data_IF_330532761038
#
_entry.id   IF_330532761038
#
_cell.length_a   1.000
_cell.length_b   1.000
_cell.length_c   1.000
_cell.angle_alpha   90.00
_cell.angle_beta   90.00
_cell.angle_gamma   90.00
#
_symmetry.space_group_name_H-M   'P 1'
#
loop_
_entity.id
_entity.type
_entity.pdbx_description
1 polymer ?
#
# COMPACT_ATOMS: atom_id res chain seq x y z
N UNK A 1 -1.81 3.01 12.29
CA UNK A 1 -1.63 2.19 12.23
C UNK A 1 -1.81 1.28 10.82
N UNK A 2 -0.92 0.30 10.47
CA UNK A 2 -1.01 -0.46 9.09
C UNK A 2 -1.05 -1.73 9.50
N UNK A 3 -1.73 -2.96 8.62
CA UNK A 3 -1.80 -3.94 8.94
C UNK A 3 -1.20 -4.57 6.75
N UNK A 4 -0.01 -4.99 6.58
CA UNK A 4 0.40 -5.94 5.59
C UNK A 4 1.53 -6.74 5.52
N UNK A 5 1.81 -7.30 4.61
CA UNK A 5 2.94 -8.36 4.20
C UNK A 5 4.51 -7.21 3.92
N UNK A 6 5.27 -7.28 4.39
CA UNK A 6 6.54 -6.95 3.88
C UNK A 6 8.01 -8.03 3.97
N UNK A 7 8.38 -7.83 2.60
CA UNK A 7 9.20 -8.89 1.93
C UNK A 7 10.50 -8.24 2.02
N UNK A 8 11.42 -9.29 1.73
CA UNK A 8 12.89 -9.35 1.38
C UNK A 8 12.67 -8.63 -0.44
N UNK A 9 13.43 -7.14 -0.63
CA UNK A 9 13.49 -6.86 -1.71
C UNK A 9 14.85 -6.97 -2.21
N UNK A 10 15.03 -7.85 -3.24
CA UNK A 10 16.60 -8.27 -3.90
C UNK A 10 16.60 -7.42 -4.94
N UNK A 11 17.69 -6.77 -5.39
CA UNK A 11 17.86 -5.73 -6.48
C UNK A 11 19.40 -6.30 -7.06
N UNK A 12 19.59 -6.72 -8.22
CA UNK A 12 20.75 -6.92 -8.91
C UNK A 12 21.60 -5.41 -9.27
N UNK A 13 22.91 -4.90 -8.72
CA UNK A 13 23.70 -4.02 -8.82
C UNK A 13 23.15 -3.69 -10.22
N UNK A 14 24.14 -2.19 -10.97
CA UNK A 14 24.43 -1.67 -11.60
C UNK A 14 23.21 -1.93 -13.27
N UNK A 15 21.98 -2.59 -12.84
CA UNK A 15 21.21 -2.62 -14.10
C UNK A 15 21.61 -4.89 -14.55
N UNK A 16 22.25 -4.82 -13.66
CA UNK A 16 22.40 -6.25 -14.41
C UNK A 16 21.11 -6.97 -14.42
N UNK A 17 21.27 -8.56 -15.19
CA UNK A 17 19.82 -9.06 -15.52
C UNK A 17 19.73 -10.03 -14.11
N UNK A 18 18.85 -10.21 -13.39
CA UNK A 18 18.49 -11.49 -12.52
C UNK A 18 19.73 -12.78 -12.72
N UNK A 19 19.27 -12.81 -13.71
CA UNK A 19 19.97 -14.36 -14.26
C UNK A 19 21.76 -14.28 -14.58
N UNK A 20 22.04 -13.02 -14.78
CA UNK A 20 23.64 -12.97 -14.17
C UNK A 20 23.98 -12.05 -13.25
N UNK A 21 23.15 -11.63 -12.09
CA UNK A 21 23.83 -11.11 -10.93
C UNK A 21 24.68 -12.37 -10.28
N UNK A 22 25.84 -11.77 -9.64
CA UNK A 22 26.52 -12.90 -8.75
C UNK A 22 26.44 -12.11 -7.12
N UNK A 23 25.42 -10.84 -6.97
CA UNK A 23 24.93 -10.14 -5.93
C UNK A 23 24.12 -9.70 -5.77
N UNK A 24 22.96 -9.27 -4.37
CA UNK A 24 22.07 -8.74 -4.68
C UNK A 24 22.17 -7.38 -3.69
N UNK A 25 21.22 -6.29 -3.85
CA UNK A 25 21.13 -5.32 -2.97
C UNK A 25 19.83 -6.04 -2.22
N UNK A 26 20.47 -5.38 -0.63
CA UNK A 26 18.97 -6.93 -0.06
C UNK A 26 18.39 -4.77 0.60
N UNK A 27 16.91 -5.10 0.36
CA UNK A 27 16.22 -3.76 1.47
C UNK A 27 14.97 -4.86 2.02
N UNK A 28 13.84 -4.28 2.68
CA UNK A 28 12.72 -4.81 3.38
C UNK A 28 11.60 -3.48 2.08
N UNK A 29 10.55 -4.27 1.53
CA UNK A 29 9.77 -3.41 0.74
C UNK A 29 7.89 -3.96 0.92
N UNK A 30 7.39 -3.56 1.29
CA UNK A 30 5.78 -3.75 1.81
C UNK A 30 5.27 -2.51 1.70
N UNK A 31 4.01 -2.31 0.95
CA UNK A 31 2.80 -1.55 0.90
C UNK A 31 2.43 -0.62 1.97
N UNK A 32 2.09 -1.05 2.74
CA UNK A 32 1.42 -1.07 4.25
C UNK A 32 2.76 -0.42 5.09
N UNK A 33 3.97 -0.85 5.30
CA UNK A 33 4.59 -0.83 6.35
C UNK A 33 5.80 0.95 5.30
N UNK A 34 5.53 0.66 4.21
CA UNK A 34 5.92 1.85 3.12
C UNK A 34 5.47 3.19 3.55
N UNK A 35 4.07 2.97 3.65
CA UNK A 35 2.81 3.92 4.33
C UNK A 35 3.51 4.42 5.67
N UNK A 36 3.67 3.40 6.80
CA UNK A 36 3.76 3.55 7.96
C UNK A 36 5.19 4.56 7.91
N UNK A 37 6.17 3.73 7.57
CA UNK A 37 7.75 4.61 7.48
C UNK A 37 7.29 5.71 6.74
N UNK A 38 6.70 5.99 5.61
CA UNK A 38 6.83 7.50 5.01
C UNK A 38 6.16 8.54 6.50
N UNK A 39 4.51 7.83 6.80
CA UNK A 39 4.53 8.92 7.90
C UNK A 39 5.25 8.89 9.43
N UNK A 40 6.10 7.94 9.67
CA UNK A 40 6.81 8.27 10.78
C UNK A 40 7.60 8.90 10.89
N UNK A 41 8.53 9.53 9.43
CA UNK A 41 9.18 10.17 9.09
C UNK A 41 8.80 11.55 8.37
N UNK A 42 7.70 11.59 8.66
CA UNK A 42 6.95 13.21 9.06
C UNK A 42 6.72 13.40 10.01
N UNK A 43 7.12 12.92 10.88
CA UNK A 43 6.72 13.18 12.52
C UNK A 43 5.46 12.32 13.35
N UNK A 44 4.82 11.67 12.78
CA UNK A 44 3.61 10.82 13.58
C UNK A 44 3.88 9.41 13.99
N UNK A 45 3.35 9.28 14.86
CA UNK A 45 3.32 7.88 15.61
C UNK A 45 2.96 7.12 14.84
N UNK A 46 3.61 6.00 14.63
CA UNK A 46 3.10 4.99 13.68
C UNK A 46 3.38 3.54 14.06
N UNK A 47 2.29 2.33 14.18
CA UNK A 47 2.68 1.28 14.33
C UNK A 47 2.37 0.39 12.79
N UNK A 48 3.51 -0.91 12.62
CA UNK A 48 2.59 -1.95 11.68
C UNK A 48 2.45 -2.89 12.72
N UNK A 49 1.50 -3.91 12.02
CA UNK A 49 0.83 -4.80 12.14
C UNK A 49 1.54 -5.84 10.86
N UNK A 50 2.25 -7.12 11.25
CA UNK A 50 2.19 -7.98 10.31
C UNK A 50 2.39 -9.46 10.96
N UNK A 51 3.19 -10.37 10.09
CA UNK A 51 3.33 -11.55 10.82
C UNK A 51 4.43 -12.16 10.26
N UNK A 52 5.46 -12.73 11.01
CA UNK A 52 6.89 -12.62 10.63
C UNK A 52 7.67 -13.96 11.15
N UNK A 53 8.77 -14.66 10.39
CA UNK A 53 8.91 -15.96 11.40
C UNK A 53 10.29 -15.65 12.17
N UNK A 54 10.31 -16.46 13.35
CA UNK A 54 11.47 -15.89 14.54
C UNK A 54 12.95 -16.48 13.88
N UNK A 55 13.16 -16.03 12.54
CA UNK A 55 14.50 -16.29 11.68
C UNK A 55 15.00 -14.34 12.14
N UNK A 56 16.38 -14.76 11.39
CA UNK A 56 17.32 -13.77 10.87
C UNK A 56 16.45 -12.96 9.89
N UNK A 57 15.92 -13.66 9.29
CA UNK A 57 15.10 -12.92 7.94
C UNK A 57 13.87 -12.05 8.23
N UNK A 58 13.20 -13.03 8.99
CA UNK A 58 12.14 -11.49 9.91
C UNK A 58 12.97 -10.34 10.99
N UNK A 59 13.87 -10.94 11.46
CA UNK A 59 14.24 -9.55 12.40
C UNK A 59 14.85 -9.25 11.63
N UNK A 60 15.52 -9.26 10.07
CA UNK A 60 16.16 -8.26 9.25
C UNK A 60 15.09 -7.07 8.85
N UNK A 61 13.74 -7.81 8.84
CA UNK A 61 12.70 -7.09 7.87
C UNK A 61 12.17 -6.47 9.20
N UNK A 62 11.82 -6.61 10.66
CA UNK A 62 11.55 -5.68 11.44
C UNK A 62 12.32 -4.28 12.05
N UNK A 63 13.71 -4.76 11.87
CA UNK A 63 14.40 -3.86 12.42
C UNK A 63 14.55 -3.21 11.07
N UNK A 64 14.73 -3.35 9.85
CA UNK A 64 14.36 -2.42 8.62
C UNK A 64 13.12 -1.59 9.17
N UNK A 65 12.30 -1.93 9.17
CA UNK A 65 10.89 -1.17 9.99
C UNK A 65 11.01 0.04 11.00
N UNK A 66 12.07 -0.68 11.99
CA UNK A 66 11.84 -0.09 13.10
C UNK A 66 13.14 1.27 13.08
N UNK A 67 13.92 1.01 12.70
CA UNK A 67 14.91 2.15 12.37
C UNK A 67 14.56 3.32 11.76
N UNK A 68 13.27 3.52 11.39
CA UNK A 68 12.35 4.94 10.89
C UNK A 68 11.61 5.32 11.89
N UNK A 69 11.35 4.11 13.38
CA UNK A 69 10.78 5.21 14.12
C UNK A 69 9.06 4.70 14.13
N UNK A 70 8.85 3.39 13.12
CA UNK A 70 7.75 2.76 13.60
C UNK A 70 7.91 1.74 14.36
N UNK A 71 6.74 1.48 15.82
CA UNK A 71 6.29 0.51 16.29
C UNK A 71 6.41 -1.12 15.93
N UNK A 72 6.96 -1.81 15.79
CA UNK A 72 6.54 -3.08 15.88
C UNK A 72 6.65 -4.35 16.59
N UNK A 73 5.91 -3.60 17.62
CA UNK A 73 5.77 -4.43 18.84
C UNK A 73 4.62 -5.26 18.40
N UNK A 74 3.95 -4.96 17.78
CA UNK A 74 2.32 -5.59 16.67
C UNK A 74 2.81 -6.50 15.94
N UNK A 75 3.94 -7.23 15.45
CA UNK A 75 4.32 -8.28 15.25
C UNK A 75 3.77 -9.40 15.33
N UNK A 76 3.14 -10.49 14.90
CA UNK A 76 2.58 -11.60 15.12
C UNK A 76 3.75 -12.69 14.77
N UNK A 77 4.82 -13.49 16.12
CA UNK A 77 5.58 -13.97 14.96
C UNK A 77 5.71 -15.77 15.35
N UNK A 78 5.90 -16.15 14.45
CA UNK A 78 5.58 -17.66 14.04
C UNK A 78 7.21 -18.12 14.02
N UNK A 79 7.26 -19.65 14.84
CA UNK A 79 8.66 -20.53 15.05
C UNK A 79 8.85 -20.75 13.81
N UNK A 80 8.00 -21.46 12.83
CA UNK A 80 7.99 -21.82 11.21
C UNK A 80 7.69 -20.92 10.47
N UNK A 81 8.32 -21.22 9.42
CA UNK A 81 7.52 -20.26 8.01
C UNK A 81 8.99 -19.32 7.37
N UNK A 82 8.20 -18.67 6.40
CA UNK A 82 9.60 -17.99 5.09
C UNK A 82 8.89 -16.58 5.55
N UNK A 83 9.66 -15.42 5.02
CA UNK A 83 9.39 -14.08 4.41
C UNK A 83 9.27 -14.43 2.93
N UNK A 84 8.03 -13.57 2.61
CA UNK A 84 8.13 -13.19 1.21
C UNK A 84 9.22 -12.76 0.57
N UNK A 85 9.60 -12.70 -0.72
CA UNK A 85 10.82 -12.23 -1.35
C UNK A 85 10.46 -11.88 -2.65
N UNK A 86 10.88 -10.69 -3.22
CA UNK A 86 11.14 -10.03 -4.41
C UNK A 86 11.69 -9.43 -4.85
N UNK A 87 12.61 -9.90 -6.42
CA UNK A 87 13.70 -9.61 -7.00
C UNK A 87 12.78 -8.29 -7.90
N UNK A 88 14.01 -7.07 -8.04
CA UNK A 88 13.45 -6.55 -9.26
C UNK A 88 14.84 -6.69 -10.20
N UNK A 89 14.56 -5.94 -11.36
CA UNK A 89 15.36 -5.72 -12.33
C UNK A 89 15.19 -4.59 -13.33
N UNK A 90 15.97 -3.56 -13.09
CA UNK A 90 15.52 -2.51 -13.07
C UNK A 90 16.29 -2.37 -15.06
N UNK A 91 15.40 -1.94 -16.00
CA UNK A 91 15.34 -1.86 -16.95
C UNK A 91 15.85 -0.81 -17.26
N UNK A 92 16.42 -0.36 -18.88
CA UNK A 92 16.93 0.66 -19.67
C UNK A 92 16.85 1.01 -20.68
N UNK A 93 15.82 1.67 -21.18
CA UNK A 93 15.30 1.73 -22.95
C UNK A 93 16.54 0.97 -23.93
N UNK A 94 15.80 0.03 -24.51
CA UNK A 94 14.10 -0.08 -24.92
C UNK A 94 13.91 -1.41 -23.92
N UNK A 95 14.60 -1.91 -22.59
CA UNK A 95 14.28 -2.75 -21.86
C UNK A 95 13.45 -2.29 -20.53
N UNK A 96 12.65 -3.19 -20.39
CA UNK A 96 11.99 -2.68 -19.47
C UNK A 96 12.42 -3.06 -17.88
N UNK A 97 11.85 -2.64 -17.19
CA UNK A 97 12.28 -3.38 -15.37
C UNK A 97 11.10 -4.33 -15.28
N UNK A 98 11.40 -5.32 -14.56
CA UNK A 98 10.71 -6.73 -14.22
C UNK A 98 11.06 -6.95 -12.57
N UNK A 99 9.44 -6.81 -12.62
CA UNK A 99 9.78 -7.63 -10.94
C UNK A 99 9.08 -9.12 -10.67
N UNK A 100 9.63 -9.93 -10.49
CA UNK A 100 9.47 -11.43 -9.85
C UNK A 100 9.28 -11.75 -8.38
N UNK A 101 7.63 -12.37 -8.39
CA UNK A 101 7.53 -12.57 -6.72
C UNK A 101 7.62 -13.69 -6.43
N UNK A 102 8.33 -14.11 -5.35
CA UNK A 102 8.84 -15.35 -4.38
C UNK A 102 7.78 -14.73 -2.83
N UNK A 103 6.63 -15.17 -2.91
CA UNK A 103 6.18 -14.57 -1.44
C UNK A 103 4.68 -15.91 -1.19
N UNK A 104 4.44 -17.11 -2.25
CA UNK A 104 3.53 -17.86 -2.02
C UNK A 104 3.94 -18.79 -0.61
N UNK A 105 3.27 -18.84 0.45
CA UNK A 105 3.11 -19.70 1.78
C UNK A 105 4.08 -18.55 2.67
N UNK A 106 4.54 -17.70 2.62
CA UNK A 106 4.89 -16.68 3.78
C UNK A 106 4.30 -16.58 4.67
N UNK A 107 4.60 -16.26 6.02
CA UNK A 107 4.45 -16.03 6.91
C UNK A 107 3.25 -15.65 7.33
N UNK A 108 3.14 -14.73 6.72
CA UNK A 108 2.19 -13.71 6.71
C UNK A 108 1.08 -13.82 5.70
N UNK A 109 0.92 -14.43 4.77
CA UNK A 109 -0.39 -15.43 4.47
C UNK A 109 -0.76 -15.90 5.04
N UNK A 110 -0.38 -16.90 6.02
CA UNK A 110 -0.94 -17.58 7.12
C UNK A 110 -1.68 -17.05 8.22
N UNK A 111 -2.05 -15.62 8.04
CA UNK A 111 -2.17 -14.43 9.26
C UNK A 111 -3.77 -14.92 9.18
N UNK A 112 -4.37 -14.98 10.71
CA UNK A 112 -6.35 -14.62 11.02
C UNK A 112 -6.16 -14.14 11.61
N UNK A 113 -7.56 -13.82 11.64
CA UNK A 113 -8.10 -12.34 12.47
C UNK A 113 -7.67 -13.04 14.10
N UNK A 114 -8.12 -13.85 14.58
CA UNK A 114 -8.19 -14.11 15.74
C UNK A 114 -6.49 -13.41 16.59
N UNK A 115 -5.17 -13.81 16.03
CA UNK A 115 -3.82 -13.97 16.30
C UNK A 115 -3.70 -12.39 16.54
N UNK A 116 -4.42 -11.11 16.27
CA UNK A 116 -4.36 -10.26 16.12
C UNK A 116 -5.21 -9.65 17.44
N UNK A 117 -5.19 -8.90 17.97
CA UNK A 117 -5.49 -8.01 19.44
C UNK A 117 -5.85 -6.85 18.70
N UNK A 118 -7.17 -6.46 17.81
CA UNK A 118 -7.05 -5.64 17.48
C UNK A 118 -7.18 -3.98 18.16
N UNK A 119 -8.12 -4.43 19.78
CA UNK A 119 -8.71 -3.58 20.88
C UNK A 119 -7.54 -2.79 21.49
N UNK A 120 -6.74 -3.66 22.11
CA UNK A 120 -5.58 -3.16 22.35
C UNK A 120 -4.43 -2.59 21.44
N UNK A 121 -4.39 -2.91 19.76
CA UNK A 121 -3.84 -2.07 19.03
C UNK A 121 -4.84 -0.49 18.49
N UNK A 122 -5.75 -0.95 18.20
CA UNK A 122 -6.24 0.35 17.99
C UNK A 122 -6.68 1.42 19.58
N UNK A 123 -6.72 1.06 20.35
CA UNK A 123 -6.53 1.84 22.20
C UNK A 123 -5.72 3.44 21.62
N UNK A 124 -5.64 4.64 21.41
CA UNK A 124 -5.69 5.55 21.32
C UNK A 124 -5.16 5.96 19.81
N UNK A 125 -5.30 4.97 18.38
CA UNK A 125 -5.59 5.35 17.31
C UNK A 125 -6.46 5.79 16.66
N UNK A 126 -6.06 6.91 15.79
CA UNK A 126 -7.13 7.50 14.65
C UNK A 126 -7.11 7.15 13.45
N UNK A 127 -6.31 6.54 12.96
CA UNK A 127 -6.57 5.97 11.35
C UNK A 127 -5.72 4.64 11.18
N UNK A 128 -6.55 3.81 10.64
CA UNK A 128 -5.94 2.65 10.03
C UNK A 128 -5.67 2.22 8.31
N UNK A 129 -4.67 1.79 8.03
CA UNK A 129 -4.72 1.72 7.14
C UNK A 129 -3.73 0.02 6.70
N UNK A 130 -4.38 -0.30 5.27
CA UNK A 130 -4.93 -1.60 4.87
C UNK A 130 -4.62 -1.32 3.00
N UNK A 131 -4.24 -2.73 2.56
CA UNK A 131 -4.96 -2.83 0.98
C UNK A 131 -5.10 -3.98 0.09
N UNK A 132 -5.68 -3.93 -0.64
CA UNK A 132 -6.13 -4.46 -1.87
C UNK A 132 -4.71 -5.89 -1.72
N UNK A 133 -3.14 -5.54 -1.23
CA UNK A 133 -2.32 -6.58 -1.36
C UNK A 133 -2.64 -7.51 -0.57
N UNK A 134 -2.78 -7.19 0.78
CA UNK A 134 -3.01 -7.84 1.84
C UNK A 134 -4.55 -8.82 1.82
N UNK A 135 -5.27 -7.91 1.50
CA UNK A 135 -6.64 -9.19 1.26
C UNK A 135 -6.43 -9.86 0.45
N UNK A 136 -5.99 -9.74 -1.00
CA UNK A 136 -5.76 -10.93 -2.10
C UNK A 136 -4.48 -12.13 -1.69
N UNK A 137 -3.77 -11.96 -0.37
CA UNK A 137 -2.94 -12.70 0.07
C UNK A 137 -3.14 -14.67 0.37
N UNK A 138 -4.42 -14.35 0.73
CA UNK A 138 -5.11 -15.15 1.18
C UNK A 138 -6.51 -15.13 1.56
N UNK A 139 -7.34 -16.21 1.58
CA UNK A 139 -8.71 -16.19 2.38
C UNK A 139 -9.02 -15.70 3.68
N UNK A 140 -7.73 -16.12 4.74
CA UNK A 140 -7.61 -15.48 6.25
C UNK A 140 -6.98 -14.47 6.29
N UNK A 141 -6.31 -14.22 5.14
CA UNK A 141 -5.67 -12.44 4.88
C UNK A 141 -7.22 -11.64 5.06
N UNK A 142 -7.74 -11.86 3.94
CA UNK A 142 -9.21 -11.14 3.73
C UNK A 142 -9.94 -11.25 4.94
N UNK A 143 -10.31 -12.25 5.22
CA UNK A 143 -10.95 -12.35 6.93
C UNK A 143 -10.31 -11.55 7.82
N UNK A 144 -8.94 -11.73 8.25
CA UNK A 144 -8.55 -10.92 8.82
C UNK A 144 -8.21 -8.99 8.52
N UNK A 145 -8.51 -8.82 7.28
CA UNK A 145 -8.87 -7.42 7.06
C UNK A 145 -9.71 -7.44 7.22
N UNK A 146 -11.02 -7.59 6.84
CA UNK A 146 -12.59 -7.37 7.11
C UNK A 146 -12.87 -7.74 8.39
N UNK A 147 -11.97 -8.37 9.89
CA UNK A 147 -12.01 -8.15 10.85
C UNK A 147 -11.25 -6.86 11.36
N UNK A 148 -10.42 -6.46 11.33
CA UNK A 148 -9.86 -5.30 11.66
C UNK A 148 -10.52 -4.08 11.07
N UNK A 149 -11.17 -4.02 9.85
CA UNK A 149 -11.94 -3.01 9.41
C UNK A 149 -12.84 -2.85 9.80
N UNK A 150 -13.78 -3.75 10.13
CA UNK A 150 -15.16 -3.83 11.62
C UNK A 150 -15.07 -3.23 12.74
N UNK A 151 -13.67 -3.68 13.69
CA UNK A 151 -13.29 -3.78 14.93
C UNK A 151 -12.65 -1.67 14.66
N UNK A 152 -12.07 -1.38 13.69
CA UNK A 152 -11.78 0.09 13.69
C UNK A 152 -13.09 1.03 13.22
N UNK A 153 -13.87 0.64 12.98
CA UNK A 153 -15.24 1.11 12.54
C UNK A 153 -16.08 1.63 13.80
N UNK A 154 -16.04 0.64 14.75
CA UNK A 154 -16.75 0.32 16.11
C UNK A 154 -16.07 1.39 16.90
N UNK A 155 -14.83 1.44 16.97
CA UNK A 155 -13.54 2.12 18.13
C UNK A 155 -13.21 3.85 17.15
N UNK A 156 -14.44 4.04 16.21
CA UNK A 156 -14.46 5.50 15.50
C UNK A 156 -13.22 5.93 14.92
N UNK A 157 -12.17 5.10 14.49
CA UNK A 157 -11.03 5.29 13.82
C UNK A 157 -11.65 5.63 12.30
N UNK A 158 -10.89 6.58 11.50
CA UNK A 158 -10.49 6.88 10.21
C UNK A 158 -9.64 5.49 9.58
N UNK A 159 -10.63 5.09 8.52
CA UNK A 159 -10.35 3.98 8.09
C UNK A 159 -9.68 4.11 6.40
N UNK A 160 -8.90 4.14 6.13
CA UNK A 160 -7.64 4.48 4.68
C UNK A 160 -7.55 2.99 3.63
N UNK A 161 -8.29 2.76 2.78
CA UNK A 161 -7.42 1.44 1.88
C UNK A 161 -7.18 1.66 0.87
N UNK A 162 -6.01 1.09 0.03
CA UNK A 162 -5.72 1.42 -0.99
C UNK A 162 -5.96 -0.22 -2.51
N UNK A 163 -6.66 0.12 -3.13
CA UNK A 163 -6.79 -0.85 -3.92
C UNK A 163 -5.79 -0.89 -4.54
N UNK A 164 -5.04 -0.87 -4.96
CA UNK A 164 -3.43 -1.65 -5.02
C UNK A 164 -3.68 -2.81 -5.70
N UNK A 165 -4.34 -2.65 -6.97
CA UNK A 165 -4.70 -4.37 -7.89
C UNK A 165 -3.36 -4.42 -8.24
N UNK A 166 -3.27 -6.09 -8.01
CA UNK A 166 -2.48 -6.74 -8.56
C UNK A 166 -2.58 -8.37 -9.15
N UNK A 167 -3.00 -8.13 -10.57
CA UNK A 167 -3.32 -9.23 -11.55
C UNK A 167 -2.48 -10.38 -11.30
N UNK A 168 -1.45 -10.11 -10.29
CA UNK A 168 -0.88 -11.85 -10.19
C UNK A 168 -0.69 -12.35 -8.88
N UNK A 169 -2.07 -11.79 -8.00
CA UNK A 169 -2.50 -12.16 -6.93
C UNK A 169 -4.06 -12.47 -7.26
N UNK A 170 -4.99 -12.28 -8.08
CA UNK A 170 -6.32 -12.21 -7.93
C UNK A 170 -7.25 -11.55 -9.34
N UNK A 171 -7.75 -12.59 -9.75
CA UNK A 171 -8.54 -11.46 -10.99
C UNK A 171 -9.50 -10.61 -10.41
N UNK A 172 -9.81 -9.89 -11.53
CA UNK A 172 -10.45 -8.61 -11.30
C UNK A 172 -12.07 -9.08 -10.55
N UNK A 173 -12.51 -9.85 -11.15
CA UNK A 173 -13.72 -10.59 -10.62
C UNK A 173 -13.42 -10.75 -9.42
N UNK A 174 -12.55 -11.82 -8.50
CA UNK A 174 -12.22 -11.84 -7.68
C UNK A 174 -11.79 -11.03 -6.79
N UNK A 175 -10.93 -10.23 -6.96
CA UNK A 175 -11.08 -8.34 -6.62
C UNK A 175 -12.61 -7.52 -6.34
N UNK A 176 -12.97 -7.65 -7.48
CA UNK A 176 -14.42 -7.01 -7.18
C UNK A 176 -15.19 -7.64 -6.00
N UNK A 177 -15.30 -8.95 -5.94
CA UNK A 177 -16.72 -9.72 -5.13
C UNK A 177 -16.02 -9.25 -3.63
N UNK A 178 -14.70 -9.53 -3.25
CA UNK A 178 -13.93 -9.33 -1.87
C UNK A 178 -13.87 -7.95 -2.01
N UNK A 179 -13.21 -7.05 -2.75
CA UNK A 179 -13.60 -5.54 -2.35
C UNK A 179 -14.75 -4.56 -2.28
N UNK A 180 -16.04 -5.22 -3.07
CA UNK A 180 -17.14 -4.75 -2.67
C UNK A 180 -17.88 -4.85 -1.10
N UNK A 181 -17.40 -6.60 -0.41
CA UNK A 181 -17.88 -6.15 0.69
C UNK A 181 -16.87 -5.44 2.42
N UNK A 182 -15.56 -4.84 1.83
CA UNK A 182 -14.62 -4.25 2.24
C UNK A 182 -15.14 -2.42 2.07
N UNK A 183 -15.40 -1.91 0.66
CA UNK A 183 -14.97 -0.67 0.60
C UNK A 183 -16.18 0.36 1.27
N UNK A 184 -17.63 -0.78 1.45
CA UNK A 184 -18.79 0.26 2.14
C UNK A 184 -18.48 0.54 4.10
N UNK A 185 -17.25 -0.17 4.09
CA UNK A 185 -16.92 0.32 5.64
C UNK A 185 -15.32 1.24 5.47
N UNK A 186 -14.98 1.66 4.26
CA UNK A 186 -13.75 2.69 4.33
C UNK A 186 -13.90 4.41 3.82
N UNK A 187 -13.58 5.12 4.51
CA UNK A 187 -13.64 6.66 4.75
C UNK A 187 -12.71 7.05 3.44
N UNK A 188 -11.55 7.30 3.59
CA UNK A 188 -10.79 7.29 2.81
C UNK A 188 -10.03 6.00 1.73
N UNK A 189 -10.16 6.24 0.49
CA UNK A 189 -10.21 5.38 -0.97
C UNK A 189 -9.11 5.92 -1.60
N UNK A 190 -7.63 5.09 -1.97
CA UNK A 190 -7.01 5.40 -3.05
C UNK A 190 -7.10 4.46 -3.69
N UNK A 191 -6.65 4.87 -5.13
CA UNK A 191 -6.75 3.97 -6.32
C UNK A 191 -6.58 4.76 -7.74
N UNK A 192 -5.99 3.93 -9.00
CA UNK A 192 -5.95 4.69 -10.28
C UNK A 192 -7.38 4.18 -10.95
N UNK A 193 -7.80 5.28 -12.11
CA UNK A 193 -9.19 5.03 -12.61
C UNK A 193 -8.41 3.78 -13.40
N UNK A 194 -7.64 3.12 -13.42
CA UNK A 194 -7.84 1.98 -15.06
C UNK A 194 -7.57 1.19 -13.32
N UNK A 195 -7.44 0.94 -12.47
CA UNK A 195 -8.02 0.09 -11.51
C UNK A 195 -9.18 0.10 -11.51
N UNK A 196 -10.07 1.20 -10.74
CA UNK A 196 -11.29 1.46 -10.75
C UNK A 196 -12.10 0.61 -12.58
N UNK A 197 -11.92 0.91 -13.50
CA UNK A 197 -12.36 0.43 -14.62
C UNK A 197 -12.10 -0.61 -14.71
N UNK A 198 -11.16 -1.55 -14.88
CA UNK A 198 -10.74 -3.12 -14.66
C UNK A 198 -11.59 -3.97 -13.53
N UNK A 199 -11.31 -3.51 -11.92
CA UNK A 199 -12.43 -4.30 -11.59
C UNK A 199 -14.01 -3.63 -11.40
N UNK A 200 -14.79 -2.41 -11.29
CA UNK A 200 -15.84 -2.29 -10.70
C UNK A 200 -16.68 -2.03 -12.44
N UNK A 201 -15.79 -1.88 -13.92
CA UNK A 201 -16.18 -1.30 -14.58
C UNK A 201 -16.61 -0.03 -14.83
N UNK A 202 -16.35 0.67 -14.25
CA UNK A 202 -16.86 2.20 -14.50
C UNK A 202 -15.91 3.02 -15.45
N UNK A 203 -16.30 3.80 -16.20
CA UNK A 203 -15.68 4.25 -17.15
C UNK A 203 -16.69 5.95 -16.81
N UNK A 204 -15.65 6.71 -18.17
CA UNK A 204 -15.68 8.38 -17.68
C UNK A 204 -14.38 8.69 -17.64
N UNK A 205 -14.36 10.30 -17.25
CA UNK A 205 -13.34 10.68 -16.32
C UNK A 205 -12.82 10.30 -14.89
N UNK A 206 -11.60 10.76 -14.60
CA UNK A 206 -11.04 10.65 -13.27
C UNK A 206 -12.19 10.45 -12.39
N UNK A 207 -12.77 12.13 -12.64
CA UNK A 207 -13.64 12.71 -11.91
C UNK A 207 -14.96 11.45 -11.93
N UNK A 208 -15.94 11.48 -12.83
CA UNK A 208 -16.99 10.48 -12.85
C UNK A 208 -16.45 9.43 -12.44
N UNK A 209 -15.35 9.07 -12.69
CA UNK A 209 -14.96 7.20 -11.77
C UNK A 209 -15.05 7.59 -10.16
N UNK A 210 -14.47 8.93 -9.80
CA UNK A 210 -14.42 9.49 -8.20
C UNK A 210 -15.49 9.34 -7.99
N UNK A 211 -16.66 9.78 -8.37
CA UNK A 211 -18.02 10.03 -7.76
C UNK A 211 -18.67 8.87 -7.88
N UNK A 212 -18.42 8.32 -9.18
CA UNK A 212 -19.03 6.41 -8.95
C UNK A 212 -18.66 5.72 -8.00
N UNK A 213 -17.35 5.97 -7.88
CA UNK A 213 -16.70 4.75 -6.35
C UNK A 213 -17.07 5.91 -5.30
N UNK A 214 -16.80 7.16 -5.12
CA UNK A 214 -17.89 7.54 -3.92
C UNK A 214 -19.44 7.23 -3.32
N UNK A 215 -19.74 7.27 -4.24
CA UNK A 215 -21.32 6.69 -4.17
C UNK A 215 -21.71 5.47 -3.95
N UNK A 216 -20.86 4.53 -4.84
CA UNK A 216 -21.29 3.16 -4.84
C UNK A 216 -20.96 2.81 -3.07
N UNK A 217 -20.04 3.48 -2.52
CA UNK A 217 -19.41 2.86 -1.60
C UNK A 217 -19.46 3.97 -0.47
N UNK A 218 -20.31 4.69 -0.47
CA UNK A 218 -20.49 5.90 0.82
C UNK A 218 -19.17 6.50 1.22
N UNK A 219 -18.02 6.81 0.38
CA UNK A 219 -17.02 6.94 0.65
C UNK A 219 -16.72 8.84 1.57
N UNK A 220 -15.79 8.71 2.28
CA UNK A 220 -15.88 10.31 2.44
C UNK A 220 -14.85 11.08 1.66
N UNK A 221 -13.63 10.16 1.16
CA UNK A 221 -12.78 10.79 0.53
C UNK A 221 -12.04 9.52 -0.84
N UNK A 222 -11.74 10.01 -2.26
CA UNK A 222 -11.24 9.38 -2.98
C UNK A 222 -10.42 9.93 -3.34
N UNK A 223 -9.05 9.38 -3.32
CA UNK A 223 -7.50 10.12 -3.56
C UNK A 223 -7.03 9.03 -4.95
N UNK A 224 -7.15 9.99 -5.81
CA UNK A 224 -6.56 9.15 -7.54
C UNK A 224 -5.18 9.69 -7.68
N UNK A 225 -4.32 8.66 -8.13
CA UNK A 225 -3.22 9.08 -9.07
C UNK A 225 -3.51 9.33 -10.48
N UNK A 226 -3.24 10.13 -11.55
CA UNK A 226 -3.44 10.55 -12.55
C UNK A 226 -2.76 10.69 -13.71
N UNK A 227 -1.35 10.39 -13.20
CA UNK A 227 0.10 10.96 -13.62
C UNK A 227 0.19 9.55 -14.83
N UNK A 228 1.25 9.66 -15.76
CA UNK A 228 1.22 8.21 -17.04
C UNK A 228 2.86 8.48 -16.98
N UNK A 229 3.22 7.16 -17.09
CA UNK A 229 5.01 7.12 -17.70
C UNK A 229 5.57 7.72 -19.20
N UNK A 230 5.94 8.87 -19.77
CA UNK A 230 6.50 9.05 -20.85
C UNK A 230 7.91 7.59 -21.57
N UNK A 231 8.77 7.07 -20.69
CA UNK A 231 9.31 6.14 -20.90
C UNK A 231 9.81 5.49 -19.46
N UNK A 232 11.09 4.06 -19.27
CA UNK A 232 11.15 4.13 -18.32
C UNK A 232 11.40 4.83 -17.22
N UNK A 233 11.97 5.44 -17.97
CA UNK A 233 13.15 6.92 -16.85
C UNK A 233 12.63 8.01 -16.64
N UNK A 234 11.66 8.30 -17.36
CA UNK A 234 10.12 9.51 -17.16
C UNK A 234 9.09 9.44 -17.16
N UNK A 235 8.79 10.58 -16.27
CA UNK A 235 6.74 10.19 -16.42
C UNK A 235 6.18 12.13 -15.50
N UNK A 236 4.78 11.60 -15.67
CA UNK A 236 4.75 12.90 -14.80
C UNK A 236 3.85 12.09 -13.39
N UNK A 237 3.80 12.72 -12.61
CA UNK A 237 3.13 12.62 -11.61
C UNK A 237 2.15 13.36 -11.37
N UNK A 238 1.08 12.85 -11.31
CA UNK A 238 -0.18 14.20 -10.89
C UNK A 238 -1.36 13.42 -10.05
N UNK A 239 -2.43 13.78 -9.36
CA UNK A 239 -3.33 13.36 -8.56
C UNK A 239 -4.53 14.40 -8.32
N UNK A 240 -4.89 13.74 -8.01
CA UNK A 240 -6.98 14.42 -7.68
C UNK A 240 -7.30 13.78 -6.25
N UNK A 241 -8.20 14.58 -5.82
CA UNK A 241 -9.27 13.79 -4.62
C UNK A 241 -10.23 14.36 -4.80
N UNK A 242 -11.50 13.69 -4.86
CA UNK A 242 -12.68 14.11 -4.60
C UNK A 242 -13.68 13.98 -2.88
N UNK A 243 -14.11 15.06 -2.73
CA UNK A 243 -14.87 14.72 -1.04
C UNK A 243 -16.14 15.49 -1.45
N UNK A 244 -16.37 16.45 -1.22
CA UNK A 244 -18.05 17.44 -1.45
C UNK A 244 -17.22 18.32 -2.62
N UNK A 245 -16.27 18.22 -3.12
CA UNK A 245 -15.75 19.06 -4.76
C UNK A 245 -14.56 18.51 -4.44
N UNK A 246 -13.87 18.53 -5.97
CA UNK A 246 -12.50 18.09 -6.29
C UNK A 246 -12.08 19.34 -6.16
N UNK A 247 -10.23 18.23 -5.94
CA UNK A 247 -9.20 18.56 -5.66
C UNK A 247 -8.04 18.74 -6.99
N UNK A 248 -7.45 19.21 -7.02
CA UNK A 248 -6.39 18.56 -8.10
C UNK A 248 -4.47 19.20 -6.75
N UNK A 249 -3.73 18.16 -7.40
CA UNK A 249 -2.73 18.18 -7.11
C UNK A 249 -1.53 18.55 -7.78
N UNK A 250 -0.81 19.54 -7.47
CA UNK A 250 0.62 19.58 -8.58
C UNK A 250 1.19 18.39 -9.16
N UNK A 251 1.36 18.85 -10.51
CA UNK A 251 2.16 18.00 -11.51
C UNK A 251 3.50 18.09 -11.76
N UNK A 252 4.65 16.93 -11.03
CA UNK A 252 5.66 17.08 -10.96
C UNK A 252 6.13 15.98 -12.59
N UNK A 253 7.23 16.43 -13.05
CA UNK A 253 7.84 16.07 -14.21
C UNK A 253 9.11 15.26 -13.18
N UNK A 254 9.32 13.77 -13.57
CA UNK A 254 9.79 13.08 -12.84
C UNK A 254 11.15 11.99 -13.65
N UNK A 255 12.40 12.15 -13.42
CA UNK A 255 13.20 11.34 -13.38
C UNK A 255 13.55 9.81 -12.83
N UNK A 256 12.57 8.99 -13.24
CA UNK A 256 12.17 7.60 -12.43
C UNK A 256 13.35 6.77 -11.89
N UNK A 257 14.04 6.67 -11.09
CA UNK A 257 15.03 6.26 -10.38
C UNK A 257 14.99 5.25 -9.92
N UNK A 258 13.39 4.37 -9.10
CA UNK A 258 12.80 3.43 -8.93
C UNK A 258 11.32 3.73 -8.47
N UNK A 259 10.48 3.35 -9.44
CA UNK A 259 9.17 3.15 -9.80
C UNK A 259 8.57 2.48 -8.47
N UNK A 260 9.07 1.63 -7.70
CA UNK A 260 8.66 0.78 -6.98
C UNK A 260 8.14 1.77 -5.34
N UNK A 261 7.34 1.73 -4.87
CA UNK A 261 6.37 2.76 -3.51
C UNK A 261 6.34 4.26 -3.60
N UNK A 262 5.87 4.63 -5.17
CA UNK A 262 5.30 5.75 -5.64
C UNK A 262 4.02 5.93 -5.19
N UNK A 263 3.34 5.24 -5.29
CA UNK A 263 1.61 5.08 -4.71
C UNK A 263 1.81 4.96 -2.76
N UNK A 264 2.50 4.16 -2.24
CA UNK A 264 2.77 4.11 -0.80
C UNK A 264 3.77 5.72 0.04
N UNK A 265 4.12 5.88 -1.23
CA UNK A 265 4.72 7.50 -0.60
C UNK A 265 3.45 8.46 -0.76
N UNK A 266 2.93 8.41 -2.11
CA UNK A 266 1.80 9.10 -2.46
C UNK A 266 0.74 9.19 -0.93
N UNK A 267 0.23 7.83 -0.82
CA UNK A 267 -0.49 7.63 0.41
C UNK A 267 -0.15 8.49 1.86
N UNK A 268 1.36 8.23 2.23
CA UNK A 268 1.82 8.18 3.27
C UNK A 268 1.58 9.63 3.21
N UNK A 269 2.01 10.74 2.35
CA UNK A 269 2.13 12.02 2.64
C UNK A 269 0.27 12.77 2.53
N UNK A 270 -0.22 11.73 1.81
CA UNK A 270 -1.86 12.48 1.84
C UNK A 270 -2.71 12.31 3.10
N UNK A 271 -1.97 11.22 3.70
CA UNK A 271 -2.84 10.57 5.18
C UNK A 271 -2.09 12.06 5.81
N UNK A 272 -1.02 12.22 5.98
CA UNK A 272 -0.16 12.69 6.75
C UNK A 272 -0.90 14.53 6.76
N UNK A 273 -1.07 14.81 5.42
CA UNK A 273 -1.31 16.43 5.11
C UNK A 273 -3.11 16.48 5.51
N UNK A 274 -3.81 15.07 5.31
CA UNK A 274 -5.06 15.01 5.84
C UNK A 274 -5.13 15.08 7.05
N UNK A 275 -4.71 13.96 8.00
CA UNK A 275 -4.49 14.65 9.47
C UNK A 275 -4.12 15.64 10.02
N UNK A 276 -3.42 16.54 9.71
CA UNK A 276 -2.90 17.36 9.97
C UNK A 276 -3.01 19.00 9.24
N UNK A 277 -3.95 19.07 8.45
CA UNK A 277 -3.97 20.29 7.47
C UNK A 277 -5.38 20.07 6.97
N UNK A 278 -5.54 20.30 5.90
CA UNK A 278 -6.46 20.22 4.83
C UNK A 278 -6.30 19.42 3.61
N UNK A 279 -7.67 19.16 2.65
CA UNK A 279 -7.43 18.42 1.47
C UNK A 279 -6.32 18.82 0.26
N UNK A 280 -6.06 20.17 -0.31
CA UNK A 280 -5.29 20.51 -0.52
C UNK A 280 -3.46 20.36 -0.26
N UNK A 281 -3.39 20.43 1.29
CA UNK A 281 -2.40 20.25 1.94
C UNK A 281 -2.18 18.57 1.71
N UNK A 282 -3.25 17.43 2.05
CA UNK A 282 -3.26 16.28 1.79
C UNK A 282 -2.85 15.80 0.25
N UNK A 283 -2.77 16.80 -0.90
CA UNK A 283 -2.43 16.41 -2.24
C UNK A 283 -0.89 16.36 -2.40
N UNK A 284 -0.89 18.06 -1.77
CA UNK A 284 0.04 18.92 -1.95
C UNK A 284 1.89 17.62 -1.23
N UNK A 285 1.72 17.40 -0.37
CA UNK A 285 2.55 16.03 1.03
C UNK A 285 2.34 15.12 -0.36
N UNK A 286 1.40 14.25 -0.87
CA UNK A 286 1.30 13.24 -1.37
C UNK A 286 1.77 13.22 -2.66
N UNK A 287 1.87 14.03 -3.21
CA UNK A 287 2.45 14.83 -4.78
C UNK A 287 3.84 14.96 -4.38
N UNK A 288 4.56 15.32 -3.57
CA UNK A 288 5.77 15.86 -3.07
C UNK A 288 6.53 15.04 -2.70
N UNK A 289 5.68 13.68 -1.98
CA UNK A 289 6.64 12.36 -1.59
C UNK A 289 6.78 11.51 -2.07
N UNK A 290 5.72 11.04 -3.48
CA UNK A 290 5.51 10.38 -4.61
C UNK A 290 6.25 10.80 -5.97
N UNK A 291 6.71 11.79 -5.96
CA UNK A 291 7.53 12.62 -6.98
C UNK A 291 9.33 12.48 -6.42
#
# INVERSE_FOLDING_TARGET
VTLGETMLRLVPPNYERIEQARSYDVSAGGSESSVAVGLARLGLKTAWVSKLPQNPMGRFIANKIREHGVDTSHIVWVKDGRVGIYFVEFGSSPRPSQVIYDRKYSAFSTLTAEEVNWEQIFNGTKLFHTSGITTALSQSCAEAVKNAILKAKDMNLTISFDINYRSKLWSPESARECLSEILGHVDILFTSADDAKLIFGFSGTNEEIAEKLKSSFNLDVVAMTTGFPRSVRTGVFSSMALTDKVYYGKSYEMEVVDRLGTGDSFTAGFLYGYMTGDMQKALNYGGAMAA
#
